data_IF_777824659700
#
_entry.id   IF_777824659700
#
_cell.length_a   1.000
_cell.length_b   1.000
_cell.length_c   1.000
_cell.angle_alpha   90.00
_cell.angle_beta   90.00
_cell.angle_gamma   90.00
#
_symmetry.space_group_name_H-M   'P 1'
#
loop_
_entity.id
_entity.type
_entity.pdbx_description
1 polymer ?
#
# COMPACT_ATOMS: atom_id res chain seq x y z
N UNK A 1 19.57 -1.49 -35.91
CA UNK A 1 19.64 -0.25 -35.22
C UNK A 1 18.26 0.20 -34.29
N UNK A 2 17.04 0.15 -34.69
CA UNK A 2 15.75 0.37 -33.91
C UNK A 2 15.60 -0.82 -32.90
N UNK A 3 16.27 -1.61 -32.65
CA UNK A 3 15.54 -2.04 -30.87
C UNK A 3 16.51 -1.58 -30.11
N UNK A 4 18.07 -1.08 -30.06
CA UNK A 4 19.35 -0.46 -29.35
C UNK A 4 18.93 0.74 -29.09
N UNK A 5 18.50 1.55 -29.72
CA UNK A 5 17.76 2.77 -29.68
C UNK A 5 16.55 2.91 -28.62
N UNK A 6 15.56 1.93 -28.89
CA UNK A 6 14.52 1.66 -28.32
C UNK A 6 14.75 0.71 -26.52
N UNK A 7 15.86 0.12 -26.60
CA UNK A 7 16.09 -0.24 -25.22
C UNK A 7 16.83 0.49 -24.23
N UNK A 8 17.17 1.35 -25.18
CA UNK A 8 18.56 3.21 -24.37
C UNK A 8 17.57 3.84 -23.74
N UNK A 9 16.16 4.37 -24.81
CA UNK A 9 15.17 4.84 -24.03
C UNK A 9 14.78 4.26 -22.75
N UNK A 10 14.22 2.85 -23.42
CA UNK A 10 13.21 2.36 -22.17
C UNK A 10 14.17 2.04 -20.90
N UNK A 11 15.73 2.41 -20.81
CA UNK A 11 16.55 1.80 -19.52
C UNK A 11 16.13 3.60 -19.29
N UNK A 12 16.75 4.38 -19.71
CA UNK A 12 16.80 5.92 -19.33
C UNK A 12 15.49 6.41 -18.78
N UNK A 13 14.21 6.08 -19.15
CA UNK A 13 12.68 6.32 -18.23
C UNK A 13 12.41 5.24 -17.12
N UNK A 14 13.33 4.33 -16.97
CA UNK A 14 13.09 3.32 -15.94
C UNK A 14 13.84 3.54 -14.77
N UNK A 15 15.45 4.31 -15.36
CA UNK A 15 16.35 4.38 -14.27
C UNK A 15 16.02 5.03 -13.27
N UNK A 16 15.06 5.99 -12.83
CA UNK A 16 14.65 6.45 -11.94
C UNK A 16 13.60 5.31 -10.70
N UNK A 17 13.17 4.69 -11.30
CA UNK A 17 12.29 3.87 -11.06
C UNK A 17 13.14 2.32 -10.16
N UNK A 18 14.14 2.39 -10.96
CA UNK A 18 15.27 1.34 -10.93
C UNK A 18 16.34 1.92 -9.65
N UNK A 19 16.18 3.23 -9.57
CA UNK A 19 17.18 3.61 -8.46
C UNK A 19 16.79 3.79 -7.32
N UNK A 20 14.97 3.86 -7.12
CA UNK A 20 14.23 4.24 -6.58
C UNK A 20 14.01 2.99 -5.70
N UNK A 21 13.89 1.53 -6.16
CA UNK A 21 13.86 0.02 -6.17
C UNK A 21 15.15 -0.53 -5.16
N UNK A 22 16.11 -0.05 -5.74
CA UNK A 22 17.61 -0.26 -5.56
C UNK A 22 17.97 -0.03 -4.26
N UNK A 23 17.43 1.78 -3.71
CA UNK A 23 17.02 2.09 -2.33
C UNK A 23 16.62 1.41 -1.59
N UNK A 24 15.15 1.11 -1.74
CA UNK A 24 14.38 0.74 -0.66
C UNK A 24 14.78 -0.92 -0.37
N UNK A 25 15.49 -1.56 -1.28
CA UNK A 25 16.06 -2.61 -1.04
C UNK A 25 17.22 -2.84 0.22
N UNK A 26 18.00 -1.68 0.06
CA UNK A 26 19.30 -1.35 1.42
C UNK A 26 17.98 -1.80 2.89
N UNK A 27 17.50 -0.80 2.67
CA UNK A 27 16.17 -1.67 3.98
C UNK A 27 15.30 -1.68 3.85
N UNK A 28 14.82 -2.68 3.52
CA UNK A 28 13.30 -3.08 3.38
C UNK A 28 12.12 -3.10 4.51
N UNK A 29 12.87 -3.22 6.12
CA UNK A 29 12.18 -3.19 6.96
C UNK A 29 11.30 -1.59 7.10
N UNK A 30 12.42 -0.83 6.77
CA UNK A 30 11.90 0.84 7.28
C UNK A 30 11.06 1.19 6.25
N UNK A 31 11.28 0.64 4.74
CA UNK A 31 10.81 1.00 3.37
C UNK A 31 9.03 0.56 3.75
N UNK A 32 8.58 -1.15 4.59
CA UNK A 32 7.27 -1.18 4.71
C UNK A 32 6.83 -0.47 5.55
N UNK A 33 7.66 -0.03 6.78
CA UNK A 33 6.86 0.29 7.62
C UNK A 33 6.64 2.01 7.55
N UNK A 34 7.44 2.72 6.64
CA UNK A 34 6.91 4.05 5.71
C UNK A 34 5.32 3.89 5.03
N UNK A 35 5.18 2.42 4.55
CA UNK A 35 4.15 1.84 3.23
C UNK A 35 3.28 2.25 4.26
N UNK A 36 3.20 1.12 5.05
CA UNK A 36 2.34 1.07 6.42
C UNK A 36 2.10 2.56 7.08
N UNK A 37 2.48 3.17 7.37
CA UNK A 37 2.61 4.30 8.23
C UNK A 37 1.34 5.43 7.26
N UNK A 38 1.80 5.36 5.83
CA UNK A 38 1.13 6.12 4.72
C UNK A 38 0.08 5.41 4.16
N UNK A 39 -0.41 4.23 4.27
CA UNK A 39 -1.63 3.52 3.66
C UNK A 39 -2.48 3.77 5.06
N UNK A 40 -2.59 3.67 6.36
CA UNK A 40 -3.20 3.90 7.69
C UNK A 40 -3.40 5.77 8.46
N UNK A 41 -2.96 6.16 7.57
CA UNK A 41 -3.12 7.57 7.65
C UNK A 41 -3.99 7.71 6.10
N UNK A 42 -3.68 7.68 5.04
CA UNK A 42 -4.49 7.64 4.25
C UNK A 42 -5.92 7.29 3.65
N UNK A 43 -6.25 6.01 4.73
CA UNK A 43 -7.30 5.20 4.54
C UNK A 43 -8.04 5.52 6.26
N UNK A 44 -7.73 6.45 7.27
CA UNK A 44 -8.20 6.41 8.47
C UNK A 44 -9.55 6.91 8.28
N UNK A 45 -10.02 7.62 7.62
CA UNK A 45 -11.44 8.16 7.44
C UNK A 45 -12.06 6.91 6.77
N UNK A 46 -11.89 5.94 6.57
CA UNK A 46 -12.60 4.95 5.45
C UNK A 46 -13.66 4.45 6.99
N UNK A 47 -14.46 3.44 6.62
CA UNK A 47 -15.30 3.32 7.17
C UNK A 47 -14.57 1.51 8.42
N UNK A 48 -13.16 1.19 7.48
CA UNK A 48 -13.07 0.02 7.90
C UNK A 48 -12.06 0.29 8.59
N UNK A 49 -11.32 2.17 8.82
CA UNK A 49 -10.23 2.62 9.17
C UNK A 49 -10.54 2.96 10.05
N UNK A 50 -11.89 3.72 10.28
CA UNK A 50 -12.39 3.41 11.49
C UNK A 50 -12.90 3.11 12.55
N UNK A 51 -13.20 1.56 11.93
CA UNK A 51 -13.84 0.45 12.59
C UNK A 51 -12.36 -0.03 13.10
N UNK A 52 -11.18 -0.06 12.89
CA UNK A 52 -10.07 -0.77 13.87
C UNK A 52 -8.75 0.74 14.22
N UNK A 53 -9.47 1.97 14.13
CA UNK A 53 -9.07 2.78 14.76
C UNK A 53 -7.69 3.43 13.62
N UNK A 54 -7.52 3.49 12.72
CA UNK A 54 -6.23 3.21 12.39
C UNK A 54 -5.62 4.58 12.70
N UNK A 55 -6.11 5.30 13.30
CA UNK A 55 -5.21 6.85 13.71
C UNK A 55 -4.38 6.27 14.42
N UNK A 56 -4.27 5.64 15.94
CA UNK A 56 -4.27 5.39 16.66
C UNK A 56 -3.15 4.64 16.65
N UNK A 57 -2.70 3.61 15.54
CA UNK A 57 -1.75 2.75 14.97
C UNK A 57 -0.75 3.02 14.73
N UNK A 58 0.61 3.35 15.54
CA UNK A 58 1.89 3.88 15.44
C UNK A 58 3.11 2.89 15.24
N UNK A 59 2.44 1.76 15.22
CA UNK A 59 3.60 0.33 15.26
C UNK A 59 2.90 -0.70 14.11
N UNK A 60 3.99 -1.55 13.64
CA UNK A 60 3.26 -2.60 13.07
C UNK A 60 3.04 -4.23 13.65
N UNK A 61 3.06 -4.00 15.06
CA UNK A 61 3.03 -4.78 16.21
C UNK A 61 1.48 -4.43 16.82
N UNK A 62 1.15 -2.87 16.67
CA UNK A 62 -0.27 -2.48 17.20
C UNK A 62 -0.82 -2.78 15.83
N UNK A 63 -0.82 -2.62 14.64
CA UNK A 63 -1.48 -3.16 13.42
C UNK A 63 -2.10 -4.55 13.22
N UNK A 64 -0.79 -5.30 13.46
CA UNK A 64 -1.14 -7.05 13.88
C UNK A 64 -2.18 -7.48 14.88
N UNK A 65 -1.69 -6.80 15.67
CA UNK A 65 -3.06 -6.91 16.89
C UNK A 65 -4.10 -6.55 16.55
N UNK A 66 -4.60 -5.49 15.81
CA UNK A 66 -5.69 -4.88 15.86
C UNK A 66 -6.79 -5.15 14.52
N UNK A 67 -5.86 -5.34 13.49
CA UNK A 67 -6.37 -5.66 12.06
C UNK A 67 -6.18 -7.35 11.81
N UNK A 68 -7.21 -7.74 11.90
CA UNK A 68 -7.47 -9.20 11.40
C UNK A 68 -6.75 -9.43 9.90
N UNK A 69 -6.50 -11.12 9.59
CA UNK A 69 -6.12 -11.27 8.08
C UNK A 69 -7.58 -11.99 8.26
N UNK A 70 -8.25 -11.45 6.98
CA UNK A 70 -9.70 -11.59 6.35
C UNK A 70 -9.78 -12.50 5.47
N UNK A 71 -10.59 -13.09 5.16
CA UNK A 71 -11.35 -13.68 3.53
C UNK A 71 -11.80 -12.98 2.74
N UNK A 72 -12.10 -13.14 1.97
CA UNK A 72 -13.54 -12.48 0.75
C UNK A 72 -14.72 -11.97 1.85
N UNK A 73 -15.40 -12.84 2.01
CA UNK A 73 -16.95 -13.38 2.54
C UNK A 73 -17.07 -12.53 3.58
N UNK A 74 -15.77 -11.91 4.29
CA UNK A 74 -15.43 -10.79 5.96
C UNK A 74 -15.97 -9.74 5.36
N UNK A 75 -15.42 -9.73 4.22
CA UNK A 75 -15.48 -8.39 3.58
C UNK A 75 -16.48 -8.27 2.94
N UNK A 76 -16.88 -8.97 2.15
CA UNK A 76 -18.83 -8.49 1.81
C UNK A 76 -19.75 -7.31 1.96
N UNK A 77 -19.84 -7.77 3.13
CA UNK A 77 -21.00 -6.58 3.74
C UNK A 77 -20.44 -5.53 3.46
N UNK A 78 -19.11 -5.26 3.71
CA UNK A 78 -18.74 -3.78 3.16
C UNK A 78 -18.51 -3.64 1.95
N UNK A 79 -18.41 -4.08 0.78
CA UNK A 79 -18.17 -4.42 -1.19
C UNK A 79 -19.93 -3.78 -1.16
N UNK A 80 -20.79 -4.53 -0.65
CA UNK A 80 -22.21 -4.69 -0.77
C UNK A 80 -22.54 -3.19 -0.73
N UNK A 81 -22.23 -2.59 0.34
CA UNK A 81 -22.58 -1.03 0.58
C UNK A 81 -21.55 -0.13 -0.58
N UNK A 82 -20.71 -0.68 -0.81
CA UNK A 82 -19.83 0.40 -1.91
C UNK A 82 -20.80 0.24 -3.26
N UNK A 83 -21.12 -0.98 -3.37
CA UNK A 83 -22.01 -1.69 -4.79
C UNK A 83 -23.51 -0.69 -4.23
N UNK A 84 -24.11 -0.92 -3.39
CA UNK A 84 -25.38 0.18 -2.99
C UNK A 84 -25.19 1.49 -3.27
N UNK A 85 -24.15 1.64 -3.46
CA UNK A 85 -23.06 3.50 -3.76
C UNK A 85 -23.04 4.49 -2.00
N UNK A 86 -23.34 3.79 -1.55
CA UNK A 86 -22.46 4.61 0.23
C UNK A 86 -20.99 4.90 -0.53
N UNK A 87 -20.77 6.51 0.20
CA UNK A 87 -19.72 7.27 -0.82
C UNK A 87 -18.54 7.10 0.22
#
# INVERSE_FOLDING_TARGET
MKPFLGNVLWMLASMSASQRFRRARRNPRRVQEEILATFLRGNAGSCYGQKYDYTSITSVEEFQKRVPIVTYEELEPWIRRIISGEQ
#
